data_IF_427687110794
#
_entry.id   IF_427687110794
#
_cell.length_a   1.000
_cell.length_b   1.000
_cell.length_c   1.000
_cell.angle_alpha   90.00
_cell.angle_beta   90.00
_cell.angle_gamma   90.00
#
_symmetry.space_group_name_H-M   'P 1'
#
loop_
_entity.id
_entity.type
_entity.pdbx_description
1 polymer ?
#
# COMPACT_ATOMS: atom_id res chain seq x y z
N UNK A 1 -44.42 -10.50 -44.21
CA UNK A 1 -44.06 -10.29 -43.35
C UNK A 1 -43.74 -12.27 -42.69
N UNK A 2 -41.77 -11.95 -42.65
CA UNK A 2 -41.36 -12.83 -42.12
C UNK A 2 -40.93 -13.30 -41.20
N UNK A 3 -41.50 -14.37 -40.40
CA UNK A 3 -40.31 -15.09 -39.23
C UNK A 3 -38.79 -15.22 -39.46
N UNK A 4 -38.40 -14.69 -38.24
CA UNK A 4 -36.88 -15.20 -37.86
C UNK A 4 -36.53 -15.02 -36.47
N UNK A 5 -36.61 -16.27 -36.05
CA UNK A 5 -35.49 -17.07 -35.62
C UNK A 5 -34.10 -16.51 -34.79
N UNK A 6 -34.35 -17.59 -33.60
CA UNK A 6 -33.13 -18.49 -33.59
C UNK A 6 -31.67 -17.65 -33.27
N UNK A 7 -30.46 -17.85 -32.24
CA UNK A 7 -29.95 -18.58 -31.58
C UNK A 7 -28.67 -17.64 -30.59
N UNK A 8 -28.88 -18.19 -29.46
CA UNK A 8 -27.71 -18.87 -28.72
C UNK A 8 -26.81 -17.57 -28.24
N UNK A 9 -26.87 -17.82 -26.72
CA UNK A 9 -26.02 -17.97 -25.82
C UNK A 9 -24.72 -18.33 -26.20
N UNK A 10 -23.85 -17.69 -25.13
CA UNK A 10 -23.10 -18.17 -24.64
C UNK A 10 -22.75 -18.08 -22.68
N UNK A 11 -22.54 -18.97 -22.07
CA UNK A 11 -22.48 -18.83 -20.59
C UNK A 11 -21.21 -19.08 -20.18
N UNK A 12 -21.11 -18.77 -18.80
CA UNK A 12 -20.02 -19.18 -17.83
C UNK A 12 -19.12 -18.07 -17.14
N UNK A 13 -18.95 -17.30 -15.87
CA UNK A 13 -18.53 -18.25 -14.70
C UNK A 13 -17.41 -18.57 -15.03
N UNK A 14 -16.01 -18.07 -13.99
CA UNK A 14 -15.31 -18.44 -13.14
C UNK A 14 -15.04 -17.35 -12.05
N UNK A 15 -15.92 -17.10 -11.11
CA UNK A 15 -15.71 -16.70 -10.12
C UNK A 15 -15.26 -18.00 -9.17
N UNK A 16 -13.82 -17.61 -8.12
CA UNK A 16 -13.25 -18.60 -7.36
C UNK A 16 -12.34 -17.65 -6.49
N UNK A 17 -14.01 -17.39 -5.15
CA UNK A 17 -12.88 -16.83 -3.97
C UNK A 17 -12.10 -18.27 -3.22
N UNK A 18 -11.28 -17.86 -2.35
CA UNK A 18 -10.87 -18.37 -1.80
C UNK A 18 -10.21 -17.70 -0.53
N UNK A 19 -10.66 -17.08 1.01
CA UNK A 19 -10.67 -17.40 1.63
C UNK A 19 -11.47 -17.28 2.88
N UNK A 20 -12.68 -18.13 3.63
CA UNK A 20 -13.26 -17.87 4.25
C UNK A 20 -12.86 -17.96 6.15
N UNK A 21 -12.96 -16.58 6.70
CA UNK A 21 -13.06 -17.28 8.42
C UNK A 21 -14.10 -16.08 8.44
N UNK A 22 -15.03 -16.87 9.47
CA UNK A 22 -16.47 -16.35 9.57
C UNK A 22 -16.29 -15.91 10.71
N UNK A 23 -16.71 -14.41 11.57
CA UNK A 23 -16.75 -13.66 12.22
C UNK A 23 -17.29 -12.34 11.97
N UNK A 24 -17.75 -11.48 11.37
CA UNK A 24 -18.41 -10.69 11.04
C UNK A 24 -20.33 -10.43 10.67
N UNK A 25 -21.08 -10.92 11.34
CA UNK A 25 -22.54 -11.04 10.94
C UNK A 25 -22.77 -9.70 10.76
N UNK A 26 -23.39 -9.36 9.59
CA UNK A 26 -24.38 -8.37 9.62
C UNK A 26 -24.00 -7.09 9.18
N UNK A 27 -23.05 -7.01 7.99
CA UNK A 27 -23.86 -6.02 7.06
C UNK A 27 -24.01 -5.75 5.54
N UNK A 28 -25.21 -5.08 5.24
CA UNK A 28 -26.22 -5.69 4.21
C UNK A 28 -25.26 -5.73 3.01
N UNK A 29 -25.78 -6.64 2.16
CA UNK A 29 -25.41 -6.10 1.11
C UNK A 29 -26.36 -5.46 0.23
N UNK A 30 -26.14 -3.92 0.58
CA UNK A 30 -26.56 -2.92 -0.41
C UNK A 30 -25.54 -2.56 -1.09
N UNK A 31 -24.73 -2.35 -2.33
CA UNK A 31 -23.70 -1.96 -2.78
C UNK A 31 -24.39 -0.38 -2.99
N UNK A 32 -24.62 0.67 -1.62
CA UNK A 32 -25.06 1.90 -1.82
C UNK A 32 -23.63 2.33 -2.88
N UNK A 33 -24.45 2.69 -3.52
CA UNK A 33 -24.03 3.67 -4.93
C UNK A 33 -23.18 5.06 -4.18
N UNK A 34 -21.90 5.01 -4.04
CA UNK A 34 -21.65 6.43 -3.13
C UNK A 34 -21.97 7.90 -4.40
N UNK A 35 -22.18 8.79 -3.22
CA UNK A 35 -22.70 9.59 -3.78
C UNK A 35 -22.08 10.32 -4.71
N UNK A 36 -22.37 10.77 -5.73
CA UNK A 36 -20.71 11.95 -6.59
C UNK A 36 -20.63 12.93 -5.34
N UNK A 37 -21.04 13.75 -5.05
CA UNK A 37 -20.64 14.35 -4.24
C UNK A 37 -19.51 14.48 -3.10
N UNK A 38 -20.23 13.21 -2.48
CA UNK A 38 -19.13 12.42 -1.69
C UNK A 38 -17.71 12.21 -2.35
N UNK A 39 -17.37 11.54 -3.46
CA UNK A 39 -16.22 11.23 -3.97
C UNK A 39 -15.58 12.58 -4.81
N UNK A 40 -16.36 14.02 -4.90
CA UNK A 40 -15.84 14.99 -5.41
C UNK A 40 -15.32 15.57 -3.28
N UNK A 41 -15.81 15.51 -2.73
CA UNK A 41 -15.40 16.02 -1.22
C UNK A 41 -14.15 14.85 -0.85
N UNK A 42 -14.05 13.66 -1.46
CA UNK A 42 -12.92 12.72 -0.85
C UNK A 42 -11.83 13.28 -1.72
N UNK A 43 -11.80 13.68 -2.98
CA UNK A 43 -10.51 14.15 -3.78
C UNK A 43 -10.22 15.87 -3.54
N UNK A 44 -11.55 16.88 -2.91
CA UNK A 44 -10.50 17.67 -2.11
C UNK A 44 -10.36 17.46 -0.62
N UNK A 45 -10.75 16.76 0.47
CA UNK A 45 -9.22 15.77 1.28
C UNK A 45 -7.98 15.59 0.97
N UNK A 46 -7.71 14.89 -0.57
CA UNK A 46 -6.80 14.38 -0.92
C UNK A 46 -5.83 15.83 -1.34
N UNK A 47 -6.40 16.74 -1.88
CA UNK A 47 -5.80 18.02 -2.43
C UNK A 47 -5.36 18.60 -0.98
N UNK A 48 -6.13 19.13 -0.28
CA UNK A 48 -5.68 19.12 1.15
C UNK A 48 -4.73 18.74 1.87
N UNK A 49 -4.62 17.32 2.19
CA UNK A 49 -3.37 16.40 2.25
C UNK A 49 -2.25 16.72 1.66
N UNK A 50 -2.29 17.24 0.45
CA UNK A 50 -1.00 17.57 -0.38
C UNK A 50 -0.72 18.83 -0.41
N UNK A 51 -1.49 19.78 0.04
CA UNK A 51 -1.42 20.69 0.88
C UNK A 51 -1.91 22.58 -0.59
N UNK A 52 -2.85 21.25 -1.56
CA UNK A 52 -3.28 22.24 -2.43
C UNK A 52 -4.71 22.90 -1.52
N UNK A 53 -4.50 23.92 -2.22
CA UNK A 53 -5.66 25.12 -2.09
C UNK A 53 -6.75 25.10 -2.59
N UNK A 54 -6.82 25.04 -3.77
CA UNK A 54 -7.68 25.07 -5.10
C UNK A 54 -7.06 24.88 -6.43
N UNK A 55 -7.73 23.58 -6.94
CA UNK A 55 -7.59 23.52 -8.05
C UNK A 55 -9.07 23.70 -8.95
N UNK A 56 -9.16 25.38 -9.46
CA UNK A 56 -10.58 25.75 -10.26
C UNK A 56 -10.38 25.00 -11.45
N UNK A 57 -9.48 24.35 -11.89
CA UNK A 57 -9.67 24.02 -13.62
C UNK A 57 -10.08 22.44 -13.44
N UNK A 58 -10.01 21.51 -12.68
CA UNK A 58 -10.00 20.42 -12.48
C UNK A 58 -11.53 19.79 -11.20
N UNK A 59 -11.96 20.47 -10.56
CA UNK A 59 -12.51 19.84 -9.13
C UNK A 59 -12.79 20.86 -9.01
N UNK A 60 -14.46 21.27 -8.64
CA UNK A 60 -15.27 22.30 -8.28
C UNK A 60 -15.20 22.15 -6.50
N UNK A 61 -14.37 21.86 -5.93
CA UNK A 61 -13.88 21.93 -4.20
C UNK A 61 -13.12 23.56 -3.85
N UNK A 62 -13.74 23.83 -2.76
CA UNK A 62 -12.80 24.91 -2.28
C UNK A 62 -12.56 24.11 -0.59
N UNK A 63 -11.63 24.48 -0.24
CA UNK A 63 -11.27 23.98 1.40
C UNK A 63 -11.30 25.57 2.18
N UNK A 64 -11.70 26.04 3.12
CA UNK A 64 -11.37 26.94 3.94
C UNK A 64 -9.95 26.46 4.60
N UNK A 65 -9.69 27.84 4.62
CA UNK A 65 -8.61 28.11 5.93
C UNK A 65 -8.46 27.18 7.08
N UNK A 66 -9.36 26.77 7.46
CA UNK A 66 -9.36 26.03 8.36
C UNK A 66 -9.32 23.94 8.04
N UNK A 67 -10.14 24.19 7.18
CA UNK A 67 -10.04 22.68 6.93
C UNK A 67 -8.76 22.34 6.02
N UNK A 68 -8.20 22.95 5.41
CA UNK A 68 -6.55 22.94 4.46
C UNK A 68 -5.64 22.74 5.73
N UNK A 69 -5.46 23.97 7.04
CA UNK A 69 -4.34 23.77 8.31
C UNK A 69 -4.85 22.49 8.88
N UNK A 70 -5.89 21.71 8.89
CA UNK A 70 -6.08 20.85 9.79
C UNK A 70 -5.56 19.23 8.92
N UNK A 71 -5.87 19.38 7.68
CA UNK A 71 -5.20 18.34 6.91
C UNK A 71 -3.95 18.43 6.42
N UNK A 72 -3.25 19.42 6.61
CA UNK A 72 -2.07 19.40 6.54
C UNK A 72 -0.93 18.76 8.02
N UNK A 73 -0.22 17.62 6.61
CA UNK A 73 0.65 17.07 8.31
C UNK A 73 2.03 18.25 8.21
N UNK A 74 2.24 18.17 9.36
CA UNK A 74 3.51 19.00 9.50
C UNK A 74 5.36 18.34 9.19
N UNK A 75 5.09 16.98 9.40
CA UNK A 75 6.31 16.53 8.91
C UNK A 75 6.04 15.36 8.28
N UNK A 76 5.24 15.23 7.61
CA UNK A 76 4.77 14.49 6.35
C UNK A 76 4.41 15.04 5.16
N UNK A 77 5.22 14.91 3.82
CA UNK A 77 4.60 15.23 2.61
C UNK A 77 4.14 14.17 1.78
N UNK A 78 2.53 14.58 1.32
CA UNK A 78 2.05 13.42 0.09
C UNK A 78 2.43 13.46 -1.38
N UNK A 79 3.41 14.71 -1.56
CA UNK A 79 4.10 15.31 -2.86
C UNK A 79 4.50 13.86 -3.56
N UNK A 80 4.90 12.89 -2.81
CA UNK A 80 6.01 11.76 -3.52
C UNK A 80 5.06 10.38 -3.38
N UNK A 81 3.97 10.42 -3.02
CA UNK A 81 3.20 9.48 -3.25
C UNK A 81 2.10 9.52 -4.14
N UNK A 82 1.71 8.42 -4.77
CA UNK A 82 0.40 8.38 -6.03
C UNK A 82 -0.35 8.38 -5.11
N UNK A 83 -1.94 9.06 -5.30
CA UNK A 83 -3.27 8.08 -4.73
C UNK A 83 -3.42 7.16 -5.62
N UNK A 84 -3.76 5.89 -4.57
CA UNK A 84 -3.59 4.49 -5.19
C UNK A 84 -5.44 4.54 -5.55
N UNK A 85 -6.33 4.71 -4.17
CA UNK A 85 -7.76 4.31 -3.35
C UNK A 85 -8.18 5.46 -2.61
N UNK A 86 -9.65 5.76 -2.93
CA UNK A 86 -10.04 6.47 -1.72
C UNK A 86 -11.35 5.25 -1.83
N UNK A 87 -11.70 5.03 -0.71
CA UNK A 87 -12.91 4.22 -0.09
C UNK A 87 -13.57 5.00 0.95
N UNK A 88 -14.82 5.33 0.42
CA UNK A 88 -15.67 5.97 1.06
C UNK A 88 -16.80 4.98 2.10
N UNK A 89 -16.37 5.32 3.28
CA UNK A 89 -16.91 4.17 4.97
C UNK A 89 -18.14 4.56 5.07
N UNK A 90 -18.45 6.19 5.29
CA UNK A 90 -20.02 6.49 5.33
C UNK A 90 -19.98 7.99 5.22
N UNK A 91 -20.96 8.42 4.62
CA UNK A 91 -22.20 9.65 4.99
C UNK A 91 -22.89 9.69 5.15
N UNK A 92 -23.66 11.37 5.51
CA UNK A 92 -24.73 11.40 6.29
C UNK A 92 -25.01 13.37 6.10
N UNK A 93 -25.72 13.32 5.65
CA UNK A 93 -26.91 14.94 5.96
C UNK A 93 -26.22 15.23 7.22
N UNK A 94 -25.63 16.32 7.65
CA UNK A 94 -25.88 17.31 8.81
C UNK A 94 -27.00 17.86 9.46
N UNK A 95 -27.60 17.49 10.59
CA UNK A 95 -28.95 18.00 10.72
C UNK A 95 -30.43 18.02 9.61
N UNK A 96 -30.69 19.61 9.42
CA UNK A 96 -32.11 19.61 8.71
C UNK A 96 -31.56 20.25 7.28
N UNK A 97 -30.29 20.39 7.56
CA UNK A 97 -29.60 21.16 6.32
C UNK A 97 -29.83 20.46 5.00
N UNK A 98 -30.18 20.01 3.88
CA UNK A 98 -29.95 19.31 2.77
C UNK A 98 -28.56 19.39 1.76
N UNK A 99 -28.01 20.55 1.80
CA UNK A 99 -26.75 20.41 1.20
C UNK A 99 -25.31 20.51 2.36
N UNK A 100 -26.14 20.21 3.48
CA UNK A 100 -24.61 20.13 4.53
C UNK A 100 -24.67 18.24 4.73
N UNK A 101 -23.29 18.09 4.25
CA UNK A 101 -22.82 16.75 4.62
C UNK A 101 -21.68 16.47 5.49
N UNK A 102 -21.65 15.32 5.89
CA UNK A 102 -20.41 14.42 6.83
C UNK A 102 -20.02 13.48 5.72
N UNK A 103 -18.47 13.23 5.61
CA UNK A 103 -17.61 11.98 4.79
C UNK A 103 -16.62 11.52 6.19
N UNK A 104 -17.27 10.19 6.01
CA UNK A 104 -15.79 9.48 6.58
C UNK A 104 -15.04 8.57 5.37
N UNK A 105 -14.07 8.42 5.26
CA UNK A 105 -12.76 7.72 4.64
C UNK A 105 -11.94 7.29 5.03
N UNK A 106 -11.08 6.86 3.68
CA UNK A 106 -9.97 6.24 3.75
C UNK A 106 -8.85 6.46 2.21
N UNK A 107 -8.04 7.29 2.66
CA UNK A 107 -7.16 7.91 1.31
C UNK A 107 -6.02 6.74 1.47
N UNK A 108 -5.33 5.46 -0.12
CA UNK A 108 -4.46 5.27 0.26
C UNK A 108 -3.70 5.61 -0.50
N UNK A 109 -2.50 6.07 -0.21
CA UNK A 109 -1.39 6.60 -0.75
C UNK A 109 -0.11 5.46 -1.24
N UNK A 110 0.14 5.41 -2.20
CA UNK A 110 1.73 4.64 -2.66
C UNK A 110 2.50 5.40 -3.60
N UNK A 111 4.08 4.92 -2.98
CA UNK A 111 5.08 5.13 -4.15
C UNK A 111 5.61 4.39 -4.98
N UNK A 112 6.55 4.96 -5.59
CA UNK A 112 7.51 3.81 -6.92
C UNK A 112 7.92 3.14 -5.84
N UNK A 113 8.27 2.94 -4.91
CA UNK A 113 9.23 1.78 -4.04
C UNK A 113 8.23 0.86 -3.74
N UNK A 114 6.38 0.89 -4.15
CA UNK A 114 5.31 0.30 -3.26
C UNK A 114 5.32 0.59 -1.57
N UNK A 115 5.96 1.76 -1.02
CA UNK A 115 5.66 2.22 0.41
C UNK A 115 4.25 2.42 0.35
N UNK A 116 3.16 1.89 1.31
CA UNK A 116 1.80 2.65 1.26
C UNK A 116 1.59 3.52 2.97
N UNK A 117 0.95 4.34 2.48
CA UNK A 117 0.16 5.46 3.52
C UNK A 117 -1.26 5.49 3.84
N UNK A 118 -2.03 4.88 4.47
CA UNK A 118 -3.35 4.93 4.70
C UNK A 118 -3.62 6.24 5.60
N UNK A 119 -4.28 6.91 5.42
CA UNK A 119 -5.17 7.96 6.03
C UNK A 119 -6.53 7.62 6.15
N UNK A 120 -7.06 7.95 7.32
CA UNK A 120 -8.75 8.07 7.47
C UNK A 120 -8.67 9.61 7.47
N UNK A 121 -9.79 9.62 7.24
CA UNK A 121 -9.93 11.15 7.38
C UNK A 121 -11.76 11.18 7.25
N UNK A 122 -12.06 12.65 7.92
CA UNK A 122 -13.49 12.99 8.10
C UNK A 122 -13.44 14.41 7.84
N UNK A 123 -14.48 14.64 6.97
CA UNK A 123 -15.08 15.92 6.32
C UNK A 123 -16.48 16.21 6.61
N UNK A 124 -16.71 17.46 6.71
CA UNK A 124 -17.94 18.15 6.91
C UNK A 124 -17.80 19.47 5.37
N UNK A 125 -18.90 19.30 4.67
CA UNK A 125 -18.49 19.99 3.77
C UNK A 125 -20.32 20.60 3.59
N UNK A 126 -20.52 21.48 2.63
CA UNK A 126 -21.60 22.81 1.97
C UNK A 126 -21.79 22.16 0.61
N UNK A 127 -22.43 21.83 -0.20
CA UNK A 127 -23.02 21.62 -1.26
C UNK A 127 -23.62 23.29 -1.77
N UNK A 128 -22.86 23.74 -2.92
CA UNK A 128 -23.54 25.19 -3.49
C UNK A 128 -23.82 25.41 -4.75
N UNK A 129 -24.54 26.36 -4.93
CA UNK A 129 -24.41 26.27 -7.02
C UNK A 129 -23.47 26.34 -7.71
N UNK A 130 -21.90 26.78 -7.43
CA UNK A 130 -21.21 27.08 -7.40
C UNK A 130 -19.67 26.17 -7.52
N UNK A 131 -20.22 24.67 -6.72
CA UNK A 131 -19.45 23.65 -6.12
C UNK A 131 -19.92 23.13 -5.36
N UNK A 132 -18.71 22.99 -3.97
CA UNK A 132 -18.96 22.40 -2.97
C UNK A 132 -17.47 23.00 -2.09
N UNK A 133 -18.08 23.42 -0.84
CA UNK A 133 -16.96 24.12 0.35
C UNK A 133 -16.78 22.90 1.28
N UNK A 134 -15.65 22.41 1.82
CA UNK A 134 -14.89 21.62 2.72
C UNK A 134 -14.81 22.69 3.81
N UNK A 135 -15.40 22.89 4.53
CA UNK A 135 -15.53 24.19 5.97
C UNK A 135 -14.83 23.09 6.98
N UNK A 136 -14.87 21.91 7.33
CA UNK A 136 -13.92 21.38 8.71
C UNK A 136 -13.51 20.06 7.81
N UNK A 137 -12.52 19.65 8.11
CA UNK A 137 -11.85 18.39 7.67
C UNK A 137 -10.41 17.78 8.56
N UNK A 138 -10.34 16.53 9.03
CA UNK A 138 -9.27 16.19 9.53
C UNK A 138 -8.47 14.91 9.31
N UNK A 139 -7.46 14.47 9.42
CA UNK A 139 -7.12 13.28 9.01
C UNK A 139 -5.69 12.67 9.86
N UNK A 140 -5.89 11.36 9.71
CA UNK A 140 -4.76 10.38 10.45
C UNK A 140 -4.28 9.00 10.10
N UNK A 141 -2.95 9.18 10.13
CA UNK A 141 -2.03 7.90 9.77
C UNK A 141 -3.29 6.66 10.56
N UNK A 142 -3.54 5.59 9.81
CA UNK A 142 -4.38 4.48 9.98
C UNK A 142 -3.04 3.50 9.68
N UNK A 143 -2.82 2.78 10.75
CA UNK A 143 -2.11 1.43 10.24
C UNK A 143 -3.04 0.45 9.89
N UNK A 144 -2.35 -0.62 8.85
CA UNK A 144 -3.50 -1.45 8.35
C UNK A 144 -3.33 -2.54 9.34
N UNK A 145 -4.82 -3.34 9.22
CA UNK A 145 -4.89 -4.86 9.89
C UNK A 145 -3.68 -5.71 9.42
N UNK A 146 -3.17 -5.94 8.45
CA UNK A 146 -1.94 -6.72 8.39
C UNK A 146 -0.93 -6.08 7.32
N UNK A 147 -0.15 -5.44 8.27
CA UNK A 147 0.71 -4.09 7.53
C UNK A 147 2.38 -5.23 6.69
N UNK A 148 2.54 -4.97 5.86
CA UNK A 148 3.49 -5.80 4.91
C UNK A 148 5.19 -4.93 5.18
N UNK A 149 5.64 -6.25 5.71
CA UNK A 149 6.78 -6.46 6.47
C UNK A 149 7.65 -6.86 5.58
N UNK A 150 8.88 -6.52 4.77
CA UNK A 150 9.97 -6.90 4.47
C UNK A 150 11.09 -7.59 5.11
N UNK A 151 10.73 -8.99 5.03
CA UNK A 151 12.22 -9.13 5.71
C UNK A 151 13.55 -9.95 4.94
N UNK A 152 14.89 -9.23 5.20
CA UNK A 152 15.89 -10.16 4.65
C UNK A 152 17.00 -10.59 5.19
N UNK A 153 17.94 -10.64 4.93
CA UNK A 153 19.12 -11.48 6.23
C UNK A 153 20.56 -11.58 5.00
N UNK A 154 21.16 -10.60 5.67
CA UNK A 154 22.56 -10.45 4.50
C UNK A 154 23.84 -10.67 5.96
N UNK A 155 24.95 -11.01 5.07
CA UNK A 155 26.34 -11.29 5.71
C UNK A 155 26.82 -9.92 6.25
N UNK A 156 27.40 -9.73 7.40
CA UNK A 156 27.27 -8.83 8.19
C UNK A 156 28.72 -7.43 7.40
N UNK A 157 29.49 -8.28 6.77
CA UNK A 157 30.63 -7.94 5.96
C UNK A 157 30.22 -7.21 5.16
N UNK A 158 28.62 -7.40 4.40
CA UNK A 158 28.21 -6.92 3.18
C UNK A 158 27.16 -5.90 3.37
N UNK A 159 26.95 -5.53 4.55
CA UNK A 159 25.87 -4.38 5.17
C UNK A 159 27.14 -2.98 5.31
N UNK A 160 26.88 -1.87 4.15
CA UNK A 160 27.24 -0.70 5.01
C UNK A 160 27.21 -0.32 6.19
N UNK A 161 28.36 0.39 6.80
CA UNK A 161 28.36 1.21 8.13
C UNK A 161 27.08 1.85 8.30
N UNK A 162 26.57 2.78 7.38
CA UNK A 162 25.87 3.65 7.55
C UNK A 162 24.32 3.14 7.76
N UNK A 163 24.17 2.37 6.94
CA UNK A 163 22.76 1.17 6.84
C UNK A 163 22.11 1.04 8.64
N UNK A 164 23.32 1.25 9.62
CA UNK A 164 23.21 0.81 10.85
C UNK A 164 23.33 1.12 11.90
N UNK A 165 24.04 2.73 11.75
CA UNK A 165 24.10 3.86 12.70
C UNK A 165 22.87 4.59 11.86
N UNK A 166 22.78 5.29 11.19
CA UNK A 166 21.87 6.27 10.48
C UNK A 166 20.86 5.48 9.20
N UNK A 167 20.13 4.83 9.60
CA UNK A 167 19.64 4.01 8.09
C UNK A 167 18.22 4.98 7.73
N UNK A 168 18.78 5.08 6.30
CA UNK A 168 17.71 5.23 5.64
C UNK A 168 17.04 4.00 4.82
N UNK A 169 14.85 4.57 4.81
CA UNK A 169 14.41 3.37 4.92
C UNK A 169 14.42 3.20 2.51
N UNK A 170 15.06 4.11 1.90
CA UNK A 170 15.02 3.58 0.74
C UNK A 170 16.29 3.33 0.56
N UNK A 171 17.29 3.54 1.34
CA UNK A 171 18.73 2.42 1.22
C UNK A 171 18.55 1.16 1.32
N UNK A 172 17.82 1.15 3.02
CA UNK A 172 17.48 -0.27 3.21
C UNK A 172 16.52 -0.77 2.31
N UNK A 173 15.96 -0.05 1.57
CA UNK A 173 15.25 -0.69 0.26
C UNK A 173 15.18 -1.58 -0.88
N UNK A 174 17.12 -0.74 -1.65
CA UNK A 174 18.05 -0.96 -2.32
C UNK A 174 18.56 -2.15 -2.08
N UNK A 175 19.40 -2.36 -0.60
CA UNK A 175 20.09 -3.20 0.03
C UNK A 175 19.23 -4.77 -0.22
N UNK A 176 17.46 -4.17 0.48
CA UNK A 176 17.03 -5.61 0.30
C UNK A 176 16.57 -5.94 -1.08
N UNK A 177 16.41 -5.22 -2.53
CA UNK A 177 16.54 -5.67 -3.64
C UNK A 177 17.93 -6.51 -4.37
N UNK A 178 18.84 -5.57 -3.96
CA UNK A 178 20.11 -6.11 -4.29
C UNK A 178 20.15 -7.50 -3.38
N UNK A 179 20.50 -7.99 -2.61
CA UNK A 179 20.46 -9.27 -1.60
C UNK A 179 19.27 -10.50 -1.54
N UNK A 180 18.25 -9.69 -2.25
CA UNK A 180 16.92 -10.75 -2.24
C UNK A 180 17.36 -11.42 -4.07
N UNK A 181 17.99 -11.31 -4.82
CA UNK A 181 18.86 -11.41 -5.96
C UNK A 181 19.75 -12.95 -5.72
N UNK A 182 20.26 -12.63 -4.90
CA UNK A 182 21.22 -13.54 -4.89
C UNK A 182 21.22 -14.98 -3.22
N UNK A 183 20.25 -14.91 -2.23
CA UNK A 183 19.72 -15.66 -1.86
C UNK A 183 19.05 -17.27 -2.16
N UNK A 184 20.05 -18.26 -1.88
CA UNK A 184 19.43 -19.64 -2.82
C UNK A 184 19.04 -20.84 -1.42
N UNK A 185 18.54 -21.44 -2.25
CA UNK A 185 17.73 -22.54 -1.31
C UNK A 185 18.99 -23.29 -0.24
N UNK A 186 20.18 -23.63 -0.87
CA UNK A 186 21.21 -24.23 0.17
C UNK A 186 21.37 -23.39 0.99
N UNK A 187 21.49 -21.97 1.26
CA UNK A 187 21.64 -21.20 1.97
C UNK A 187 20.90 -21.06 3.17
N UNK A 188 19.73 -21.71 2.98
CA UNK A 188 18.39 -21.68 4.07
C UNK A 188 19.02 -23.21 4.51
N UNK A 189 19.67 -23.84 4.36
CA UNK A 189 19.45 -25.20 4.76
C UNK A 189 21.02 -25.31 5.97
N UNK A 190 22.21 -24.18 5.31
CA UNK A 190 23.22 -24.03 5.72
C UNK A 190 23.10 -24.00 7.20
N UNK A 191 23.84 -25.52 8.01
CA UNK A 191 24.42 -25.73 9.60
C UNK A 191 25.38 -24.32 9.72
N UNK A 192 26.08 -23.79 9.12
CA UNK A 192 27.35 -22.98 9.47
C UNK A 192 27.21 -21.64 10.18
N UNK A 193 27.44 -21.64 11.25
CA UNK A 193 27.14 -20.25 11.67
C UNK A 193 27.95 -19.18 11.33
N UNK A 194 27.32 -18.21 10.99
CA UNK A 194 27.66 -16.97 10.11
C UNK A 194 27.26 -15.47 10.91
N UNK A 195 28.31 -14.35 10.59
CA UNK A 195 27.50 -13.37 11.17
C UNK A 195 26.55 -12.51 10.20
N UNK A 196 25.52 -12.32 11.08
CA UNK A 196 24.33 -11.94 9.75
C UNK A 196 23.37 -10.48 10.56
N UNK A 197 23.24 -10.42 9.63
CA UNK A 197 22.01 -8.71 9.76
C UNK A 197 21.03 -8.89 9.19
N UNK A 198 19.81 -9.34 9.77
CA UNK A 198 18.75 -9.37 9.34
C UNK A 198 17.57 -8.44 9.77
N UNK A 199 16.82 -8.26 8.83
CA UNK A 199 16.49 -6.51 8.94
C UNK A 199 14.65 -7.01 8.38
N UNK A 200 13.96 -6.11 9.52
CA UNK A 200 12.44 -5.99 9.38
C UNK A 200 12.04 -4.60 8.70
N UNK A 201 11.50 -4.24 7.72
CA UNK A 201 11.40 -2.94 7.18
C UNK A 201 10.19 -3.10 6.65
N UNK A 202 9.18 -2.11 7.45
CA UNK A 202 7.83 -2.44 6.71
C UNK A 202 7.59 -0.85 5.65
N UNK A 203 7.13 -1.70 5.05
CA UNK A 203 6.58 -0.51 3.81
C UNK A 203 5.00 0.13 3.94
N UNK A 204 4.34 -0.12 5.29
CA UNK A 204 3.05 0.72 5.04
C UNK A 204 3.79 1.66 6.28
N UNK A 205 3.41 2.91 6.59
CA UNK A 205 3.26 3.99 7.89
C UNK A 205 2.14 3.73 8.88
N UNK A 206 3.17 3.33 9.63
CA UNK A 206 2.24 3.31 11.11
C UNK A 206 1.74 4.70 11.52
N UNK A 207 0.75 4.54 12.55
CA UNK A 207 0.59 5.47 12.81
C UNK A 207 1.11 5.88 14.19
N UNK A 208 1.08 7.38 14.44
CA UNK A 208 2.32 7.82 15.93
C UNK A 208 2.02 7.49 16.85
N UNK A 209 0.51 7.08 17.42
CA UNK A 209 0.39 6.52 18.54
C UNK A 209 0.96 5.20 18.83
N UNK A 210 1.14 4.53 17.66
CA UNK A 210 1.41 3.07 17.80
C UNK A 210 2.84 2.60 18.36
N UNK A 211 3.27 1.96 19.41
CA UNK A 211 4.46 1.62 19.80
C UNK A 211 4.68 0.32 18.79
N UNK A 212 5.73 0.54 18.22
CA UNK A 212 6.57 -0.90 17.53
C UNK A 212 7.59 -1.34 18.74
N UNK A 213 7.61 -2.82 18.70
CA UNK A 213 8.92 -3.16 19.62
C UNK A 213 9.13 -4.58 18.52
N UNK A 214 10.67 -4.69 18.58
CA UNK A 214 11.02 -5.52 17.93
C UNK A 214 11.84 -6.79 19.05
N UNK A 215 11.64 -8.46 18.80
CA UNK A 215 11.65 -8.79 19.75
C UNK A 215 12.06 -10.42 19.04
N UNK A 216 13.75 -10.82 20.06
CA UNK A 216 13.84 -11.85 19.30
C UNK A 216 14.10 -12.96 20.73
N UNK A 217 13.54 -14.06 20.19
CA UNK A 217 14.31 -15.42 20.92
C UNK A 217 15.40 -16.27 20.67
N UNK A 218 16.37 -15.68 20.90
CA UNK A 218 17.84 -16.32 20.55
C UNK A 218 19.05 -15.72 21.43
N UNK A 219 20.02 -16.61 21.52
CA UNK A 219 21.07 -15.71 22.58
C UNK A 219 22.43 -15.38 21.71
N UNK A 220 22.86 -14.12 22.44
CA UNK A 220 23.91 -13.64 21.44
C UNK A 220 23.32 -12.56 20.26
N UNK A 221 22.07 -12.08 20.23
CA UNK A 221 21.14 -11.48 18.98
C UNK A 221 21.40 -9.87 19.80
N UNK A 222 22.08 -8.72 18.90
CA UNK A 222 21.32 -7.01 19.34
C UNK A 222 20.44 -6.86 18.57
N UNK A 223 19.64 -5.95 19.07
CA UNK A 223 18.14 -5.62 18.62
C UNK A 223 18.32 -3.91 18.41
N UNK A 224 18.15 -3.58 17.06
CA UNK A 224 18.37 -2.40 17.28
C UNK A 224 16.44 -1.85 16.49
N UNK A 225 16.49 -0.60 16.79
CA UNK A 225 15.07 -0.22 16.30
C UNK A 225 15.01 0.88 16.16
N UNK A 226 14.22 1.42 14.99
CA UNK A 226 14.10 2.63 14.00
C UNK A 226 13.03 3.02 13.76
N UNK A 227 12.72 4.40 13.63
CA UNK A 227 11.20 4.68 13.27
C UNK A 227 11.32 5.98 12.01
N UNK A 228 11.42 5.54 10.89
CA UNK A 228 11.72 6.36 9.78
C UNK A 228 11.03 7.15 9.70
N UNK A 229 10.42 8.51 10.06
CA UNK A 229 8.79 8.88 9.88
C UNK A 229 7.41 8.07 9.75
N UNK A 230 7.60 7.45 11.11
CA UNK A 230 6.00 6.30 10.47
C UNK A 230 6.71 4.66 9.91
N UNK A 231 7.64 4.55 9.39
CA UNK A 231 8.26 3.25 8.98
C UNK A 231 9.49 2.84 9.50
N UNK A 232 8.67 1.81 10.72
CA UNK A 232 9.27 0.94 11.41
C UNK A 232 10.61 0.23 11.05
N UNK A 233 11.19 -0.04 11.46
CA UNK A 233 12.90 -0.84 11.00
C UNK A 233 13.05 -1.69 11.98
N UNK A 234 13.33 -2.84 11.97
CA UNK A 234 14.21 -3.71 12.84
C UNK A 234 15.22 -4.09 12.43
N UNK A 235 16.74 -4.03 13.04
CA UNK A 235 17.62 -4.80 12.50
C UNK A 235 18.10 -5.63 13.80
N UNK A 236 18.69 -6.57 13.25
CA UNK A 236 19.13 -7.99 13.91
C UNK A 236 20.77 -8.52 13.99
N UNK A 237 21.36 -8.33 14.94
CA UNK A 237 22.67 -8.85 14.56
C UNK A 237 23.33 -9.88 15.10
N UNK A 238 23.67 -10.84 15.18
CA UNK A 238 24.30 -11.65 15.40
C UNK A 238 24.79 -12.99 14.74
N UNK A 239 25.36 -13.88 15.83
CA UNK A 239 26.19 -15.16 15.08
C UNK A 239 24.82 -16.24 15.16
N UNK A 240 24.50 -16.52 13.97
CA UNK A 240 23.36 -17.67 13.48
C UNK A 240 23.96 -18.48 12.10
N UNK A 241 23.68 -19.70 11.94
CA UNK A 241 23.49 -20.55 11.21
C UNK A 241 22.16 -20.31 10.43
N UNK A 242 21.80 -19.98 8.91
CA UNK A 242 20.53 -19.81 8.34
C UNK A 242 19.45 -20.70 8.74
N UNK A 243 19.66 -22.06 8.86
CA UNK A 243 18.86 -23.09 9.22
C UNK A 243 18.00 -22.85 10.29
N UNK A 244 18.73 -22.21 11.72
CA UNK A 244 17.76 -22.25 12.34
C UNK A 244 16.94 -20.90 12.92
N UNK A 245 17.27 -19.82 11.99
CA UNK A 245 16.36 -18.97 11.88
C UNK A 245 14.61 -19.56 11.38
N UNK A 246 13.98 -19.05 12.44
CA UNK A 246 12.29 -19.73 12.46
C UNK A 246 12.09 -20.90 13.04
N UNK A 247 13.46 -21.74 13.54
CA UNK A 247 13.26 -23.19 14.75
C UNK A 247 13.79 -22.33 15.16
N UNK A 248 14.89 -22.49 15.70
CA UNK A 248 15.49 -22.32 17.16
C UNK A 248 15.39 -20.39 17.45
N UNK A 249 15.87 -19.78 16.28
CA UNK A 249 15.70 -18.37 16.19
C UNK A 249 14.85 -17.98 15.85
N UNK A 250 14.19 -16.75 16.41
CA UNK A 250 12.83 -16.53 16.07
C UNK A 250 12.61 -15.23 16.57
N UNK A 251 12.72 -14.18 15.62
CA UNK A 251 12.13 -12.56 15.08
C UNK A 251 11.00 -12.28 14.78
N UNK A 252 10.57 -11.53 15.54
CA UNK A 252 9.04 -10.75 15.68
C UNK A 252 9.43 -9.25 15.72
N UNK A 253 8.44 -8.77 14.83
CA UNK A 253 7.68 -7.26 15.09
C UNK A 253 6.12 -7.19 15.46
N UNK A 254 5.92 -6.39 16.72
CA UNK A 254 4.99 -6.62 17.00
C UNK A 254 4.42 -4.68 17.97
N UNK A 255 3.30 -4.45 17.76
CA UNK A 255 2.92 -3.15 18.39
C UNK A 255 2.05 -3.12 19.49
N UNK A 256 1.84 -1.83 19.86
CA UNK A 256 0.57 -2.05 21.13
C UNK A 256 -0.16 -0.54 20.41
N UNK A 257 -1.48 -1.66 20.05
CA UNK A 257 -2.28 -0.27 19.52
C UNK A 257 -3.58 -0.31 21.15
N UNK A 258 -3.63 0.52 21.45
CA UNK A 258 -4.84 1.39 22.58
C UNK A 258 -3.98 0.28 23.85
N UNK A 259 -3.12 0.22 23.84
CA UNK A 259 -2.61 -0.56 25.04
C UNK A 259 -2.61 -2.98 24.92
N UNK A 260 -2.86 -2.51 23.93
CA UNK A 260 -3.62 -4.07 23.47
C UNK A 260 -2.36 -4.42 22.61
N UNK A 261 -1.49 -5.58 22.69
CA UNK A 261 -0.13 -6.01 22.39
C UNK A 261 -0.88 -6.51 21.05
N UNK A 262 -0.37 -6.39 19.59
CA UNK A 262 -0.59 -6.74 18.82
C UNK A 262 0.56 -7.25 17.66
N UNK A 263 0.37 -8.76 17.75
CA UNK A 263 1.66 -9.44 16.75
C UNK A 263 1.97 -9.18 14.86
N UNK A 264 2.65 -7.79 14.27
CA UNK A 264 2.50 -7.66 12.89
C UNK A 264 3.47 -9.36 12.68
N UNK A 265 4.39 -9.48 12.59
CA UNK A 265 4.95 -10.33 11.48
C UNK A 265 6.29 -11.05 12.30
N UNK A 266 6.13 -12.39 11.47
CA UNK A 266 7.72 -13.11 12.24
C UNK A 266 8.30 -13.82 10.85
N UNK A 267 9.02 -13.46 11.65
CA UNK A 267 10.48 -14.03 10.21
C UNK A 267 10.77 -15.89 10.28
N UNK A 268 9.56 -16.75 9.68
CA UNK A 268 9.50 -17.98 9.87
C UNK A 268 10.40 -18.71 9.34
N UNK A 269 11.44 -18.24 8.52
CA UNK A 269 12.30 -18.99 7.66
C UNK A 269 13.50 -17.99 7.13
N UNK A 270 14.64 -18.25 7.00
CA UNK A 270 15.70 -17.70 6.58
C UNK A 270 15.20 -16.92 5.29
N UNK A 271 15.18 -15.86 4.89
CA UNK A 271 14.60 -15.16 3.60
C UNK A 271 15.39 -15.20 2.25
N UNK A 272 14.86 -16.07 1.50
CA UNK A 272 15.62 -16.32 0.31
C UNK A 272 14.57 -16.20 -0.49
N UNK A 273 14.78 -15.66 -1.59
CA UNK A 273 13.60 -15.51 -2.96
C UNK A 273 13.77 -17.05 -2.94
N UNK A 274 12.20 -17.45 -3.46
CA UNK A 274 12.15 -18.58 -4.03
C UNK A 274 11.65 -18.35 -5.48
N UNK A 275 12.72 -18.93 -6.32
CA UNK A 275 12.79 -18.88 -7.44
C UNK A 275 12.21 -19.88 -8.18
N UNK A 276 10.58 -19.42 -8.24
CA UNK A 276 9.83 -20.38 -8.99
C UNK A 276 10.80 -20.93 -10.51
N UNK A 277 11.27 -22.04 -10.06
CA UNK A 277 11.78 -23.09 -11.59
C UNK A 277 10.59 -23.77 -12.05
N UNK A 278 9.77 -23.16 -12.41
CA UNK A 278 9.01 -23.41 -13.74
C UNK A 278 9.76 -23.56 -14.80
N UNK A 279 10.59 -24.83 -14.99
CA UNK A 279 10.99 -25.32 -15.90
C UNK A 279 11.23 -26.78 -15.58
N UNK A 280 10.25 -27.36 -15.30
CA UNK A 280 10.41 -29.10 -16.04
C UNK A 280 9.26 -28.80 -16.80
N UNK A 281 8.95 -29.71 -17.98
CA UNK A 281 9.03 -30.17 -19.39
C UNK A 281 7.71 -31.12 -19.08
N UNK A 282 6.08 -30.09 -18.83
CA UNK A 282 5.30 -31.43 -19.42
C UNK A 282 4.16 -30.51 -20.07
N UNK A 283 4.34 -30.79 -21.88
CA UNK A 283 3.03 -30.84 -22.03
C UNK A 283 2.97 -28.52 -22.59
N UNK A 284 3.59 -28.28 -23.72
CA UNK A 284 3.23 -26.97 -24.45
C UNK A 284 1.31 -26.92 -24.29
N UNK A 285 0.77 -26.10 -23.73
CA UNK A 285 -0.65 -25.34 -24.57
C UNK A 285 -0.16 -24.12 -25.26
N UNK A 286 -0.48 -23.66 -26.12
CA UNK A 286 0.01 -22.85 -27.33
C UNK A 286 -0.13 -21.26 -26.47
N UNK A 287 0.11 -20.39 -27.18
CA UNK A 287 0.45 -18.90 -26.55
C UNK A 287 -1.18 -18.60 -26.82
N UNK A 288 -1.61 -17.62 -25.80
CA UNK A 288 -2.58 -16.92 -25.99
C UNK A 288 -2.12 -15.18 -26.66
N UNK A 289 -2.44 -14.98 -27.42
CA UNK A 289 -2.03 -13.74 -27.91
C UNK A 289 -2.82 -12.83 -27.15
N UNK A 290 -2.34 -12.03 -26.36
CA UNK A 290 -2.43 -10.95 -25.93
C UNK A 290 -3.30 -10.26 -27.21
N UNK A 291 -4.57 -9.30 -27.26
CA UNK A 291 -4.97 -8.68 -29.03
C UNK A 291 -4.34 -7.56 -28.61
N UNK A 292 -3.96 -7.02 -29.86
CA UNK A 292 -3.63 -5.26 -29.83
C UNK A 292 -4.42 -4.16 -29.56
N UNK A 293 -5.73 -5.04 -29.33
CA UNK A 293 -6.58 -4.15 -29.05
C UNK A 293 -6.35 -3.89 -26.92
N UNK A 294 -6.42 -4.47 -26.39
CA UNK A 294 -5.66 -3.92 -25.54
C UNK A 294 -5.00 -3.71 -24.82
N UNK A 295 -4.01 -2.95 -25.33
CA UNK A 295 -3.05 -2.36 -24.91
C UNK A 295 -2.95 -1.20 -26.04
N UNK A 296 -3.84 -0.95 -26.83
CA UNK A 296 -4.52 0.34 -27.74
C UNK A 296 -5.38 1.17 -26.53
N UNK A 297 -6.28 0.20 -26.12
CA UNK A 297 -7.10 0.77 -25.10
C UNK A 297 -6.53 1.29 -23.63
N UNK A 298 -5.40 0.69 -23.27
CA UNK A 298 -4.78 1.32 -21.96
C UNK A 298 -3.95 2.22 -22.64
N UNK A 299 -3.35 2.18 -23.48
CA UNK A 299 -2.49 3.73 -24.08
C UNK A 299 -3.40 4.93 -23.77
N UNK A 300 -4.50 4.89 -24.77
CA UNK A 300 -5.97 5.80 -24.92
C UNK A 300 -5.93 6.40 -23.34
N UNK A 301 -6.41 5.52 -22.93
CA UNK A 301 -6.84 5.92 -21.04
C UNK A 301 -6.08 6.33 -20.25
N UNK A 302 -4.52 6.45 -21.04
CA UNK A 302 -3.10 7.17 -19.82
C UNK A 302 -3.27 8.31 -20.44
N UNK A 303 -3.50 8.52 -21.89
CA UNK A 303 -3.20 9.50 -22.53
C UNK A 303 -4.42 10.43 -22.34
N UNK A 304 -6.09 9.87 -22.05
CA UNK A 304 -7.07 10.76 -21.64
C UNK A 304 -6.46 11.47 -20.19
N UNK A 305 -5.91 10.64 -19.03
CA UNK A 305 -5.96 10.77 -17.78
C UNK A 305 -4.13 12.07 -18.12
N UNK A 306 -3.65 12.07 -18.99
CA UNK A 306 -2.39 12.99 -18.98
C UNK A 306 -3.05 14.57 -19.12
N UNK A 307 -3.73 14.26 -20.56
CA UNK A 307 -4.45 15.67 -20.86
C UNK A 307 -5.53 16.08 -19.92
N UNK A 308 -5.81 15.31 -18.98
CA UNK A 308 -6.66 15.81 -18.30
C UNK A 308 -5.48 16.41 -16.72
N UNK A 309 -4.51 16.09 -17.13
CA UNK A 309 -3.58 17.04 -15.70
C UNK A 309 -3.89 16.20 -14.62
N UNK A 310 -4.11 14.98 -14.61
CA UNK A 310 -4.35 13.72 -13.40
C UNK A 310 -3.51 13.12 -13.41
N UNK A 311 -2.16 13.42 -14.32
CA UNK A 311 -0.93 12.53 -14.70
C UNK A 311 0.07 13.44 -14.78
N UNK A 312 1.11 13.76 -14.00
CA UNK A 312 2.03 14.53 -14.70
C UNK A 312 2.94 14.07 -16.16
N UNK A 313 3.71 14.76 -16.98
CA UNK A 313 4.55 14.22 -18.26
C UNK A 313 5.26 13.39 -17.71
N UNK A 314 6.11 12.86 -16.35
CA UNK A 314 6.98 12.13 -16.01
C UNK A 314 6.05 11.14 -15.71
N UNK A 315 4.79 10.50 -15.03
CA UNK A 315 4.43 9.73 -14.61
C UNK A 315 3.74 8.92 -15.70
N UNK A 316 3.01 9.83 -16.74
CA UNK A 316 2.52 9.10 -18.59
C UNK A 316 3.66 8.66 -18.74
N UNK A 317 5.10 8.51 -18.81
CA UNK A 317 6.10 8.20 -19.83
C UNK A 317 6.47 6.94 -19.09
N UNK A 318 6.13 6.92 -17.78
CA UNK A 318 6.70 5.94 -16.98
C UNK A 318 5.81 4.88 -17.13
N UNK A 319 4.45 4.86 -16.98
CA UNK A 319 3.42 4.25 -17.47
C UNK A 319 2.91 3.62 -18.58
N UNK A 320 3.52 4.79 -19.80
CA UNK A 320 3.53 3.89 -20.98
C UNK A 320 4.45 3.31 -21.17
N UNK A 321 5.63 3.47 -21.01
CA UNK A 321 7.01 2.12 -21.33
C UNK A 321 6.55 1.26 -20.79
N UNK A 322 6.15 0.76 -19.26
CA UNK A 322 5.02 -0.36 -18.51
C UNK A 322 4.50 -1.10 -19.37
N UNK A 323 3.51 -0.19 -20.02
CA UNK A 323 2.19 -0.77 -21.38
C UNK A 323 2.94 -1.00 -21.95
N UNK A 324 4.40 -0.42 -23.03
CA UNK A 324 4.48 -0.73 -24.58
C UNK A 324 5.69 -2.33 -23.66
N UNK A 325 6.36 -2.16 -22.50
CA UNK A 325 7.64 -3.48 -22.35
C UNK A 325 6.73 -5.07 -22.15
N UNK A 326 5.27 -4.19 -21.76
CA UNK A 326 4.40 -5.82 -21.56
C UNK A 326 3.93 -6.49 -23.18
N UNK A 327 4.10 -5.79 -24.36
CA UNK A 327 4.20 -6.22 -25.85
C UNK A 327 5.31 -7.46 -25.82
#
# INVERSE_FOLDING_TARGET
>A
MSMFNIRTLVTLISVVIGLSLSGLSQAADQTQRIPQHAKVAGFGVVLGLRGETVNPSSLPVRLTSEAASQLREPDFQYDRFVLHSVHVEDTGQVGDDPTDWRLLGLAVFEDIAARRVYTEFAAYYKMQPEGMSIYWAAASTRTPDVPTILWFAVEAGNVPEDYLSSPNHAQLLKLAGEVSLQGTQQEQDDATPKDYVVFAVSMDRFAASEEVTFKVWGNGIDVLAYNLMGWPVGIYKGRMAARDIGRLIRFEMSSTVKGTPRKISSLEHFPVRRIKSRYVESASPAPVLAGENDIALRLRKLEELHDADLITQYEYEVKRQEILDSL
#
